data_IF_715438600197
#
_entry.id   IF_715438600197
#
_cell.length_a   1.000
_cell.length_b   1.000
_cell.length_c   1.000
_cell.angle_alpha   90.00
_cell.angle_beta   90.00
_cell.angle_gamma   90.00
#
_symmetry.space_group_name_H-M   'P 1'
#
loop_
_entity.id
_entity.type
_entity.pdbx_description
1 polymer ?
#
# COMPACT_ATOMS: atom_id res chain seq x y z
N UNK A 1 -13.45 8.42 4.59
CA UNK A 1 -13.10 7.03 4.25
C UNK A 1 -11.92 6.93 3.49
N UNK A 2 -11.46 7.70 2.56
CA UNK A 2 -9.89 7.71 2.28
C UNK A 2 -8.49 7.51 3.48
N UNK A 3 -8.56 8.58 4.45
CA UNK A 3 -7.94 8.40 5.69
C UNK A 3 -8.21 7.25 6.46
N UNK A 4 -9.35 6.86 6.77
CA UNK A 4 -9.05 5.60 7.63
C UNK A 4 -8.50 4.30 6.52
N UNK A 5 -8.96 4.29 5.24
CA UNK A 5 -8.19 3.36 4.14
C UNK A 5 -6.60 3.55 4.21
N UNK A 6 -6.28 4.88 4.36
CA UNK A 6 -4.74 4.58 4.18
C UNK A 6 -4.02 4.10 5.68
N UNK A 7 -5.15 4.40 7.01
CA UNK A 7 -4.63 3.37 7.93
C UNK A 7 -4.58 2.40 8.20
N UNK A 8 -5.36 1.32 8.12
CA UNK A 8 -6.08 0.26 7.34
C UNK A 8 -4.49 -0.50 6.40
N UNK A 9 -4.55 0.04 5.16
CA UNK A 9 -3.31 -0.18 4.30
C UNK A 9 -1.99 0.04 4.95
N UNK A 10 -1.59 0.77 6.01
CA UNK A 10 -0.26 0.79 6.92
C UNK A 10 -0.52 0.29 8.11
N UNK A 11 -1.36 -0.72 8.52
CA UNK A 11 -1.79 -1.32 9.67
C UNK A 11 -1.30 -2.89 9.03
N UNK A 12 -2.03 -3.24 8.00
CA UNK A 12 -1.95 -4.18 7.02
C UNK A 12 -0.22 -4.82 6.49
N UNK A 13 0.27 -3.77 6.07
CA UNK A 13 2.00 -3.38 5.61
C UNK A 13 2.33 -3.92 7.45
N UNK A 14 2.53 -2.99 8.63
CA UNK A 14 3.00 -3.58 9.95
C UNK A 14 2.75 -4.85 10.06
N UNK A 15 1.61 -5.59 9.74
CA UNK A 15 1.16 -6.83 10.31
C UNK A 15 1.99 -7.92 9.51
N UNK A 16 2.02 -7.73 7.96
CA UNK A 16 2.86 -8.13 7.15
C UNK A 16 4.09 -8.29 7.87
N UNK A 17 5.40 -7.07 7.97
CA UNK A 17 6.60 -7.25 8.16
C UNK A 17 6.84 -7.61 9.86
N UNK A 18 5.98 -7.57 10.61
CA UNK A 18 6.13 -8.23 12.72
C UNK A 18 5.80 -9.90 12.59
N UNK A 19 4.95 -10.22 11.11
CA UNK A 19 4.98 -11.45 10.94
C UNK A 19 5.94 -12.28 10.13
N UNK A 20 6.67 -11.41 9.36
CA UNK A 20 7.43 -12.41 8.51
C UNK A 20 9.16 -12.38 9.07
N UNK A 21 9.43 -10.83 9.44
CA UNK A 21 10.69 -10.55 10.55
C UNK A 21 10.60 -10.63 11.66
N UNK A 22 10.74 -11.60 12.73
CA UNK A 22 11.13 -12.11 13.85
C UNK A 22 11.91 -10.34 14.73
N UNK A 23 11.04 -10.18 15.71
CA UNK A 23 11.57 -8.72 16.72
C UNK A 23 11.81 -7.68 15.78
N UNK A 24 11.00 -7.30 14.76
CA UNK A 24 10.33 -6.00 14.27
C UNK A 24 9.89 -4.87 15.31
N UNK A 25 10.07 -3.88 15.37
CA UNK A 25 9.87 -2.29 15.93
C UNK A 25 8.95 -0.99 14.78
N UNK A 26 8.73 -1.00 15.33
CA UNK A 26 8.01 0.56 14.16
C UNK A 26 9.30 1.48 13.69
N UNK A 27 10.68 1.23 14.83
CA UNK A 27 11.56 2.17 14.10
C UNK A 27 12.67 1.10 13.31
N UNK A 28 12.48 -0.53 13.46
CA UNK A 28 13.03 -1.10 12.24
C UNK A 28 13.18 -0.35 11.09
N UNK A 29 14.02 -0.77 10.01
CA UNK A 29 14.27 0.06 8.79
C UNK A 29 13.03 -0.48 7.67
N UNK A 30 12.74 -1.67 7.56
CA UNK A 30 11.82 -2.18 7.07
C UNK A 30 10.57 -1.68 7.12
N UNK A 31 10.21 -0.73 8.42
CA UNK A 31 8.85 -0.60 8.80
C UNK A 31 8.78 0.70 8.60
N UNK A 32 10.23 1.67 9.20
CA UNK A 32 9.99 3.46 9.24
C UNK A 32 10.52 3.51 8.16
N UNK A 33 10.99 3.28 6.93
CA UNK A 33 11.50 4.09 6.09
C UNK A 33 10.06 3.82 4.66
N UNK A 34 9.56 2.96 4.59
CA UNK A 34 8.54 2.30 4.00
C UNK A 34 6.95 3.73 4.63
N UNK A 35 7.24 3.51 5.79
CA UNK A 35 6.14 4.56 6.81
C UNK A 35 6.57 6.35 6.64
N UNK A 36 7.68 6.58 6.46
CA UNK A 36 8.49 7.88 5.81
C UNK A 36 7.73 7.44 4.53
N UNK A 37 7.67 7.38 3.82
CA UNK A 37 7.44 6.79 1.79
C UNK A 37 6.12 7.10 2.15
N UNK A 38 5.22 6.56 3.03
CA UNK A 38 3.61 6.74 3.20
C UNK A 38 3.38 8.13 3.54
N UNK A 39 4.07 8.78 3.92
CA UNK A 39 3.99 10.24 4.66
C UNK A 39 4.26 11.21 3.80
N UNK A 40 5.08 10.55 2.59
CA UNK A 40 5.47 11.66 2.04
C UNK A 40 4.09 11.32 0.54
N UNK A 41 3.70 10.39 0.31
CA UNK A 41 2.67 10.17 -0.46
C UNK A 41 2.05 10.50 -0.27
N UNK A 42 1.35 10.67 1.40
CA UNK A 42 0.19 11.17 1.78
C UNK A 42 0.22 13.02 1.35
N UNK A 43 1.33 13.40 2.05
CA UNK A 43 1.41 14.83 1.58
C UNK A 43 1.27 15.05 0.37
N UNK A 44 1.74 14.37 -0.63
CA UNK A 44 1.30 14.55 -2.21
C UNK A 44 -0.50 14.75 -2.58
N UNK A 45 -1.17 14.17 -1.68
CA UNK A 45 -2.73 13.90 -2.24
C UNK A 45 -2.73 15.94 -2.18
N UNK A 46 -2.67 16.64 -1.82
CA UNK A 46 -3.09 17.88 -2.19
C UNK A 46 -2.95 18.81 -3.33
N UNK A 47 -2.24 17.73 -4.57
CA UNK A 47 -2.32 17.85 -5.78
C UNK A 47 -3.12 16.59 -6.46
N UNK A 48 -2.77 15.18 -5.82
CA UNK A 48 -2.96 14.13 -6.97
C UNK A 48 -2.99 12.97 -5.48
N UNK A 49 -3.89 12.05 -6.08
CA UNK A 49 -4.22 10.65 -5.76
C UNK A 49 -3.36 9.47 -6.08
N UNK A 50 -2.63 9.93 -7.37
CA UNK A 50 -2.11 8.86 -8.20
C UNK A 50 -1.20 8.39 -7.28
N UNK A 51 -0.13 8.91 -6.76
CA UNK A 51 0.86 8.21 -6.09
C UNK A 51 0.46 7.23 -4.94
N UNK A 52 -0.52 8.05 -4.46
CA UNK A 52 -1.36 7.25 -3.57
C UNK A 52 -1.97 5.66 -3.60
N UNK A 53 -2.68 5.41 -5.02
CA UNK A 53 -3.51 4.57 -5.96
C UNK A 53 -1.65 3.49 -6.20
N UNK A 54 -0.59 3.67 -6.74
CA UNK A 54 0.50 3.29 -7.19
C UNK A 54 1.46 2.81 -5.69
N UNK A 55 1.14 3.32 -4.79
CA UNK A 55 1.45 3.24 -3.70
C UNK A 55 1.07 1.85 -3.50
N UNK A 56 -0.10 1.82 -3.17
CA UNK A 56 -1.06 0.72 -2.67
C UNK A 56 -1.19 -0.09 -4.00
N UNK A 57 -1.22 -0.21 -4.78
CA UNK A 57 -0.77 -1.38 -6.29
C UNK A 57 0.52 -1.77 -5.88
N UNK A 58 1.42 -1.24 -5.49
CA UNK A 58 2.39 -1.38 -5.67
C UNK A 58 3.14 -2.37 -3.46
N UNK A 59 2.38 -2.13 -3.03
CA UNK A 59 1.91 -3.09 -2.01
C UNK A 59 1.10 -4.34 -1.64
N UNK A 60 0.33 -4.02 -2.59
CA UNK A 60 -1.15 -5.25 -2.55
C UNK A 60 -0.52 -5.90 -3.66
N UNK A 61 0.01 -5.75 -4.92
CA UNK A 61 -0.15 -6.13 -6.16
C UNK A 61 1.34 -7.11 -5.85
N UNK A 62 2.29 -5.91 -5.45
CA UNK A 62 3.68 -6.27 -5.66
C UNK A 62 4.12 -7.23 -4.24
N UNK A 63 4.16 -6.64 -3.74
CA UNK A 63 4.20 -6.89 -2.30
C UNK A 63 3.56 -8.33 -1.64
N UNK A 64 1.85 -8.10 -1.92
CA UNK A 64 1.12 -8.89 -1.07
C UNK A 64 0.95 -10.14 -1.72
N UNK A 65 0.39 -9.61 -3.22
CA UNK A 65 0.30 -11.04 -4.12
C UNK A 65 1.69 -11.62 -5.12
N UNK A 66 2.35 -11.14 -6.11
CA UNK A 66 3.63 -11.18 -6.89
C UNK A 66 4.33 -11.86 -5.93
N UNK A 67 5.00 -11.67 -4.84
CA UNK A 67 6.06 -12.05 -4.07
C UNK A 67 6.12 -13.29 -3.11
N UNK A 68 4.97 -13.74 -3.43
CA UNK A 68 4.33 -15.21 -2.72
C UNK A 68 4.13 -15.88 -3.73
N UNK A 69 3.96 -16.15 -5.04
CA UNK A 69 3.37 -16.84 -6.09
C UNK A 69 5.12 -17.70 -6.53
N UNK A 70 4.45 -18.66 -7.01
CA UNK A 70 6.12 -19.74 -6.80
C UNK A 70 6.62 -19.66 -8.30
N UNK A 71 7.47 -18.41 -8.46
CA UNK A 71 8.50 -17.75 -9.88
C UNK A 71 9.43 -18.10 -9.63
N UNK A 72 9.99 -18.81 -10.29
CA UNK A 72 11.64 -18.82 -9.93
C UNK A 72 12.94 -18.03 -9.68
N UNK A 73 12.45 -16.81 -10.29
CA UNK A 73 13.39 -15.87 -10.11
C UNK A 73 13.04 -14.99 -8.49
N UNK A 74 11.86 -14.97 -8.07
CA UNK A 74 11.62 -14.42 -7.05
C UNK A 74 12.66 -15.61 -5.66
N UNK A 75 12.79 -14.59 -4.81
CA UNK A 75 13.80 -14.99 -3.51
C UNK A 75 12.61 -15.73 -2.64
N UNK A 76 12.56 -17.14 -2.02
CA UNK A 76 11.74 -17.72 -1.28
C UNK A 76 12.50 -17.50 -0.06
N UNK A 77 12.80 -16.43 0.38
CA UNK A 77 13.13 -16.48 2.21
C UNK A 77 12.15 -15.04 2.27
N UNK A 78 11.22 -15.42 3.91
CA UNK A 78 11.25 -16.44 4.38
C UNK A 78 10.37 -17.86 3.83
N UNK A 79 10.73 -18.79 4.34
CA UNK A 79 9.71 -19.85 4.03
C UNK A 79 8.49 -19.86 4.03
N UNK A 80 8.30 -20.17 2.59
CA UNK A 80 6.72 -20.80 1.97
C UNK A 80 5.56 -21.29 2.64
N UNK A 81 5.29 -20.74 4.14
CA UNK A 81 4.32 -21.93 4.57
C UNK A 81 3.00 -20.83 4.91
N UNK A 82 1.96 -21.86 5.66
CA UNK A 82 0.79 -21.08 5.50
C UNK A 82 0.76 -19.99 6.76
N UNK A 83 1.25 -19.56 7.48
CA UNK A 83 1.78 -18.52 8.58
C UNK A 83 2.07 -17.27 7.77
N UNK A 84 2.79 -17.54 6.53
CA UNK A 84 3.29 -16.56 5.73
C UNK A 84 2.27 -15.97 4.49
N UNK A 85 1.45 -17.27 3.85
CA UNK A 85 0.54 -16.92 2.74
C UNK A 85 -0.74 -16.31 3.36
N UNK A 86 -1.10 -16.83 4.48
CA UNK A 86 -1.92 -15.94 5.32
C UNK A 86 -2.10 -14.47 5.74
N UNK A 87 -0.66 -14.09 6.14
CA UNK A 87 -0.44 -12.76 6.47
C UNK A 87 -0.30 -11.59 5.08
N UNK A 88 0.37 -13.08 3.97
CA UNK A 88 0.44 -11.89 3.01
C UNK A 88 -1.57 -11.36 2.08
N UNK A 89 -2.17 -12.77 2.55
CA UNK A 89 -3.45 -12.50 2.19
C UNK A 89 -4.37 -11.37 3.03
N UNK A 90 -3.59 -11.13 4.33
CA UNK A 90 -4.35 -9.96 4.98
C UNK A 90 -3.73 -8.76 4.57
N UNK A 91 -2.79 -8.90 4.27
CA UNK A 91 -1.98 -7.72 3.98
C UNK A 91 -2.35 -7.20 2.33
N UNK A 92 -2.80 -8.25 1.53
CA UNK A 92 -3.51 -7.61 0.13
C UNK A 92 -4.40 -7.13 0.60
N UNK A 93 -5.82 -7.94 1.29
CA UNK A 93 -7.06 -7.56 1.34
C UNK A 93 -7.17 -6.21 1.83
N UNK A 94 -5.89 -5.69 2.88
CA UNK A 94 -6.11 -4.29 3.18
C UNK A 94 -5.68 -3.10 2.84
N UNK A 95 -4.84 -3.55 1.41
CA UNK A 95 -4.46 -2.54 0.16
C UNK A 95 -5.75 -2.44 -0.53
N UNK A 96 -6.90 -3.15 -0.52
CA UNK A 96 -7.90 -3.01 -1.71
C UNK A 96 -8.68 -1.47 -1.63
N UNK A 97 -9.24 -1.38 -0.13
CA UNK A 97 -9.75 -0.08 0.08
C UNK A 97 -9.09 1.25 -0.36
N UNK A 98 -7.59 1.26 0.42
CA UNK A 98 -6.73 2.08 -0.08
C UNK A 98 -6.58 2.45 -1.46
N UNK A 99 -6.51 1.57 -3.04
CA UNK A 99 -6.07 1.16 -4.38
C UNK A 99 -7.48 1.73 -4.37
N UNK A 100 -8.80 1.29 -4.37
CA UNK A 100 -9.79 1.33 -4.96
C UNK A 100 -10.24 3.44 -4.55
N UNK A 101 -10.32 3.70 -3.63
CA UNK A 101 -10.76 5.00 -3.26
C UNK A 101 -9.44 5.92 -4.01
N UNK A 102 -8.47 5.42 -3.37
CA UNK A 102 -6.88 6.74 -4.36
C UNK A 102 -7.32 6.78 -5.71
N UNK A 103 -7.95 5.67 -6.60
CA UNK A 103 -7.99 5.44 -7.66
C UNK A 103 -9.40 6.17 -8.15
N UNK A 104 -10.18 6.24 -7.57
CA UNK A 104 -11.27 7.11 -7.40
C UNK A 104 -11.19 8.77 -7.40
N UNK A 105 -10.39 9.07 -6.76
CA UNK A 105 -10.26 10.13 -6.18
C UNK A 105 -9.09 10.71 -7.15
N UNK A 106 -8.26 10.08 -7.90
CA UNK A 106 -7.37 10.43 -9.09
C UNK A 106 -7.92 10.29 -10.36
N UNK A 107 -8.98 10.00 -10.77
CA UNK A 107 -9.28 9.50 -11.85
C UNK A 107 -10.91 10.85 -11.86
N UNK A 108 -11.21 11.20 -10.75
CA UNK A 108 -11.80 12.57 -11.05
C UNK A 108 -11.33 13.38 -12.15
N UNK A 109 -12.19 13.95 -13.10
CA UNK A 109 -11.73 15.25 -13.81
C UNK A 109 -12.25 16.12 -13.26
N UNK A 110 -10.55 17.16 -12.78
CA UNK A 110 -10.74 18.63 -12.32
C UNK A 110 -11.89 19.46 -12.97
N UNK A 111 -12.70 19.67 -11.99
CA UNK A 111 -13.66 20.62 -12.28
C UNK A 111 -12.95 21.75 -13.19
N UNK A 112 -13.29 22.05 -14.36
CA UNK A 112 -12.83 22.76 -15.45
C UNK A 112 -13.24 24.23 -14.65
N UNK A 113 -12.10 25.09 -14.56
CA UNK A 113 -12.42 26.38 -14.39
C UNK A 113 -13.37 27.32 -15.71
N UNK A 114 -15.10 27.23 -14.63
CA UNK A 114 -15.88 27.99 -15.76
C UNK A 114 -15.46 28.69 -16.64
N UNK A 115 -15.42 28.79 -17.71
CA UNK A 115 -15.14 29.71 -18.37
C UNK A 115 -16.03 30.63 -18.15
N UNK A 116 -15.18 31.68 -18.27
CA UNK A 116 -16.07 33.02 -18.09
C UNK A 116 -15.71 33.50 -18.96
N UNK A 117 -17.61 33.04 -19.90
CA UNK A 117 -17.78 34.05 -20.76
C UNK A 117 -18.24 35.45 -20.26
N UNK A 118 -17.89 36.46 -20.56
CA UNK A 118 -18.02 37.86 -20.45
C UNK A 118 -16.85 38.55 -21.46
#
# INVERSE_FOLDING_TARGET
MLKIAIALSWVGFVLHNVADLPGQTLLSPEILYPTLAYLVVIAMLRWTSWPLFGWAALHGVGGGLISVLPLPFLPFDPAQTLHHYSFHVIYTLTQIPLMVLAYRAAARPSRGTPVADG
#
